data_IF_992869852570
#
_entry.id   IF_992869852570
#
_cell.length_a   1.000
_cell.length_b   1.000
_cell.length_c   1.000
_cell.angle_alpha   90.00
_cell.angle_beta   90.00
_cell.angle_gamma   90.00
#
_symmetry.space_group_name_H-M   'P 1'
#
loop_
_entity.id
_entity.type
_entity.pdbx_description
1 polymer ?
#
# COMPACT_ATOMS: atom_id res chain seq x y z
N UNK A 1 -7.16 -7.78 -20.37
CA UNK A 1 -8.35 -7.03 -21.51
C UNK A 1 -8.53 -8.12 -22.61
N UNK A 2 -9.57 -8.04 -23.23
CA UNK A 2 -10.00 -8.42 -24.53
C UNK A 2 -9.87 -7.55 -25.42
N UNK A 3 -9.51 -7.66 -26.69
CA UNK A 3 -9.08 -6.68 -27.46
C UNK A 3 -10.62 -5.89 -28.14
N UNK A 4 -11.68 -6.48 -27.81
CA UNK A 4 -12.82 -5.63 -28.33
C UNK A 4 -13.35 -4.57 -27.39
N UNK A 5 -13.07 -4.83 -26.07
CA UNK A 5 -13.30 -3.66 -25.06
C UNK A 5 -12.17 -2.21 -25.10
N UNK A 6 -11.34 -2.59 -25.51
CA UNK A 6 -9.94 -1.54 -25.76
C UNK A 6 -10.23 -0.21 -26.69
N UNK A 7 -11.54 0.04 -26.18
CA UNK A 7 -12.18 1.59 -27.24
C UNK A 7 -12.11 2.73 -26.81
N UNK A 8 -11.54 2.77 -25.46
CA UNK A 8 -10.93 3.98 -24.79
C UNK A 8 -9.70 4.53 -25.04
N UNK A 9 -9.43 5.08 -25.27
CA UNK A 9 -7.97 5.56 -26.46
C UNK A 9 -7.08 6.70 -25.34
N UNK A 10 -7.88 7.74 -25.14
CA UNK A 10 -7.25 8.83 -24.06
C UNK A 10 -8.42 9.18 -23.33
N UNK A 11 -8.37 9.85 -21.73
CA UNK A 11 -9.22 10.63 -20.80
C UNK A 11 -9.01 11.89 -20.77
N UNK A 12 -9.15 13.05 -20.85
CA UNK A 12 -8.52 14.20 -20.45
C UNK A 12 -9.50 15.16 -19.37
N UNK A 13 -8.99 15.29 -18.47
CA UNK A 13 -9.59 16.09 -17.73
C UNK A 13 -9.07 17.22 -17.14
N UNK A 14 -10.24 17.87 -17.43
CA UNK A 14 -9.82 20.13 -16.54
C UNK A 14 -9.18 20.19 -15.01
N UNK A 15 -8.43 20.76 -15.06
CA UNK A 15 -8.02 21.05 -13.93
C UNK A 15 -8.94 21.68 -13.37
N UNK A 16 -9.72 22.61 -13.42
CA UNK A 16 -10.30 23.40 -12.93
C UNK A 16 -12.23 23.19 -12.92
N UNK A 17 -12.68 22.08 -13.70
CA UNK A 17 -14.10 21.70 -14.15
C UNK A 17 -13.71 20.25 -13.45
N UNK A 18 -14.06 19.86 -11.90
CA UNK A 18 -14.10 18.58 -11.62
C UNK A 18 -15.30 17.78 -11.66
N UNK A 19 -15.82 18.08 -12.85
CA UNK A 19 -17.29 17.29 -13.03
C UNK A 19 -17.01 17.07 -14.13
N UNK A 20 -16.25 16.71 -15.32
CA UNK A 20 -16.44 16.89 -16.28
C UNK A 20 -15.12 15.90 -17.27
N UNK A 21 -15.23 15.06 -18.19
CA UNK A 21 -14.25 13.79 -18.75
C UNK A 21 -14.16 14.15 -20.29
N UNK A 22 -12.89 14.52 -20.84
CA UNK A 22 -13.60 14.18 -22.42
C UNK A 22 -12.14 13.23 -22.75
N UNK A 23 -13.19 11.81 -23.62
CA UNK A 23 -13.07 11.09 -23.15
C UNK A 23 -12.64 10.53 -25.46
N UNK A 24 -11.23 9.93 -25.94
CA UNK A 24 -11.17 9.88 -27.01
C UNK A 24 -11.80 8.34 -27.29
N UNK A 25 -12.92 8.05 -28.34
CA UNK A 25 -13.42 6.30 -27.92
C UNK A 25 -13.02 5.97 -29.28
N UNK A 26 -13.00 4.74 -29.92
CA UNK A 26 -13.14 4.05 -31.28
C UNK A 26 -13.62 2.70 -31.47
N UNK A 27 -14.75 2.34 -32.02
CA UNK A 27 -14.45 1.03 -31.94
C UNK A 27 -12.94 0.43 -32.85
N UNK A 28 -12.95 -0.43 -31.72
CA UNK A 28 -11.59 -1.17 -32.00
C UNK A 28 -12.03 -1.94 -33.88
N UNK A 29 -11.04 -1.78 -34.61
CA UNK A 29 -11.03 -2.41 -35.93
C UNK A 29 -11.19 -3.86 -35.99
N UNK A 30 -11.09 -4.69 -35.13
CA UNK A 30 -11.33 -5.96 -35.48
C UNK A 30 -12.96 -6.39 -35.44
N UNK A 31 -13.69 -5.73 -34.81
CA UNK A 31 -14.76 -5.55 -33.91
C UNK A 31 -16.00 -4.55 -35.44
N UNK A 32 -15.07 -3.59 -36.08
CA UNK A 32 -15.82 -2.89 -36.64
C UNK A 32 -16.60 -2.92 -37.80
N UNK A 33 -16.38 -4.23 -38.24
CA UNK A 33 -17.39 -5.03 -39.52
C UNK A 33 -18.32 -5.05 -38.85
N UNK A 34 -18.83 -5.57 -37.82
CA UNK A 34 -19.69 -6.38 -37.31
C UNK A 34 -20.71 -5.20 -36.84
N UNK A 35 -20.55 -3.41 -36.44
CA UNK A 35 -20.79 -2.17 -36.38
C UNK A 35 -22.06 -1.92 -37.33
N UNK A 36 -22.31 -2.94 -38.58
CA UNK A 36 -23.56 -2.45 -39.62
C UNK A 36 -24.93 -3.09 -38.44
N UNK A 37 -24.68 -4.12 -38.00
CA UNK A 37 -25.73 -4.87 -37.54
C UNK A 37 -26.49 -4.61 -35.95
N UNK A 38 -25.52 -3.18 -35.61
CA UNK A 38 -26.15 -2.37 -34.48
C UNK A 38 -26.20 -0.86 -34.67
N UNK A 39 -27.52 -0.03 -33.74
CA UNK A 39 -27.33 1.02 -33.81
C UNK A 39 -26.61 1.64 -32.98
N UNK A 40 -26.03 0.87 -31.75
CA UNK A 40 -24.86 1.52 -31.09
C UNK A 40 -23.93 0.11 -30.50
N UNK A 41 -22.48 0.15 -31.46
CA UNK A 41 -22.44 -0.87 -30.67
C UNK A 41 -21.98 -1.34 -29.36
N UNK A 42 -22.16 -2.39 -28.59
CA UNK A 42 -22.04 -2.28 -27.32
C UNK A 42 -20.58 -2.16 -26.77
N UNK A 43 -19.37 -2.81 -27.48
CA UNK A 43 -18.22 -2.37 -27.12
C UNK A 43 -17.87 -0.71 -27.11
N UNK A 44 -18.66 0.54 -28.00
CA UNK A 44 -18.31 1.68 -27.86
C UNK A 44 -18.67 2.06 -26.91
N UNK A 45 -20.48 1.55 -26.40
CA UNK A 45 -20.91 1.94 -25.53
C UNK A 45 -20.42 1.93 -24.09
N UNK A 46 -19.53 0.88 -24.16
CA UNK A 46 -19.16 0.19 -22.78
C UNK A 46 -17.33 0.69 -22.63
N UNK A 47 -16.61 1.54 -23.86
CA UNK A 47 -15.57 2.46 -24.18
C UNK A 47 -16.52 3.98 -23.56
N UNK A 48 -17.57 4.28 -23.51
CA UNK A 48 -17.56 5.49 -23.06
C UNK A 48 -18.62 5.35 -21.74
N UNK A 49 -18.96 4.40 -21.27
CA UNK A 49 -18.96 3.97 -19.53
C UNK A 49 -17.96 3.85 -18.94
N UNK A 50 -16.53 3.64 -19.82
CA UNK A 50 -15.20 3.37 -18.56
C UNK A 50 -14.70 4.89 -18.71
N UNK A 51 -15.01 5.85 -19.64
CA UNK A 51 -14.43 7.27 -19.14
C UNK A 51 -14.95 8.04 -17.84
N UNK A 52 -16.03 7.32 -17.43
CA UNK A 52 -16.54 7.75 -16.14
C UNK A 52 -15.82 7.49 -15.52
N UNK A 53 -15.05 6.33 -15.07
CA UNK A 53 -13.87 5.70 -13.84
C UNK A 53 -12.75 6.82 -13.82
N UNK A 54 -12.32 7.46 -15.15
CA UNK A 54 -11.54 8.47 -15.62
C UNK A 54 -11.31 9.82 -14.46
N UNK A 55 -12.54 9.81 -14.06
CA UNK A 55 -12.61 11.53 -13.01
C UNK A 55 -12.30 11.10 -11.74
N UNK A 56 -11.74 12.07 -11.28
CA UNK A 56 -11.11 12.30 -10.06
C UNK A 56 -11.48 11.89 -8.71
N UNK A 57 -12.85 12.55 -8.55
CA UNK A 57 -14.16 11.88 -7.61
C UNK A 57 -14.34 10.83 -7.67
N UNK A 58 -14.42 10.22 -8.93
CA UNK A 58 -14.80 8.56 -8.89
C UNK A 58 -13.66 7.87 -8.85
N UNK A 59 -12.74 8.09 -8.87
CA UNK A 59 -11.45 6.87 -8.85
C UNK A 59 -11.19 7.13 -6.79
N UNK A 60 -11.91 7.70 -6.10
CA UNK A 60 -11.89 7.69 -4.48
C UNK A 60 -13.19 6.82 -4.75
N UNK A 61 -13.86 7.16 -4.99
CA UNK A 61 -15.51 6.33 -4.34
C UNK A 61 -15.14 5.29 -4.84
N UNK A 62 -14.47 4.25 -5.91
CA UNK A 62 -14.22 3.09 -6.11
C UNK A 62 -13.39 2.36 -4.24
N UNK A 63 -12.84 2.98 -4.13
CA UNK A 63 -11.83 2.45 -3.22
C UNK A 63 -10.52 1.90 -4.00
N UNK A 64 -10.66 1.78 -5.25
CA UNK A 64 -9.71 0.63 -6.22
C UNK A 64 -10.52 0.15 -6.70
N UNK A 65 -11.60 -0.65 -6.14
CA UNK A 65 -12.62 -1.70 -6.62
C UNK A 65 -13.32 -1.48 -7.78
N UNK A 66 -14.33 -2.54 -8.72
CA UNK A 66 -14.56 -2.48 -9.78
C UNK A 66 -15.71 -1.71 -10.12
N UNK A 67 -15.89 -0.46 -10.62
CA UNK A 67 -17.30 -0.16 -10.86
C UNK A 67 -18.06 -0.46 -12.32
N UNK A 68 -18.88 -1.18 -12.19
CA UNK A 68 -19.87 -1.75 -13.01
C UNK A 68 -21.21 -1.20 -13.23
N UNK A 69 -21.36 -0.79 -14.68
CA UNK A 69 -22.73 -0.61 -15.12
C UNK A 69 -23.81 -0.63 -14.49
N UNK A 70 -24.84 -0.25 -13.64
CA UNK A 70 -25.65 -0.76 -12.98
C UNK A 70 -27.07 -0.93 -13.39
N UNK A 71 -27.13 0.45 -14.40
CA UNK A 71 -28.56 1.21 -14.99
C UNK A 71 -28.31 2.14 -15.87
N UNK A 72 -29.09 2.57 -16.82
CA UNK A 72 -29.33 3.58 -17.70
C UNK A 72 -30.69 4.11 -17.84
N UNK A 73 -30.73 5.67 -17.15
CA UNK A 73 -32.17 6.31 -17.25
C UNK A 73 -32.97 6.66 -18.81
N UNK A 74 -31.94 6.75 -19.33
CA UNK A 74 -31.93 7.24 -20.82
C UNK A 74 -31.02 6.85 -21.83
N UNK A 75 -31.23 6.11 -22.62
CA UNK A 75 -30.17 6.30 -24.25
C UNK A 75 -31.24 6.87 -25.53
N UNK A 76 -30.59 8.20 -25.80
CA UNK A 76 -31.23 8.27 -27.19
C UNK A 76 -30.25 8.24 -28.34
N UNK A 77 -30.43 8.09 -29.49
CA UNK A 77 -29.21 8.01 -30.50
C UNK A 77 -29.95 8.64 -31.44
N UNK A 78 -29.19 9.95 -32.04
CA UNK A 78 -29.90 10.88 -32.91
C UNK A 78 -28.76 10.85 -34.91
N UNK A 79 -28.19 9.76 -34.81
CA UNK A 79 -27.23 9.74 -35.94
C UNK A 79 -26.48 8.21 -35.84
N UNK A 80 -26.27 8.18 -37.16
CA UNK A 80 -25.58 7.26 -36.90
C UNK A 80 -24.04 6.72 -35.87
N UNK A 81 -23.93 5.96 -35.42
CA UNK A 81 -22.45 5.83 -34.29
C UNK A 81 -20.68 5.87 -35.04
N UNK A 82 -21.02 5.67 -36.13
CA UNK A 82 -20.02 4.57 -37.45
C UNK A 82 -18.91 5.68 -37.23
N UNK A 83 -18.83 7.08 -36.72
CA UNK A 83 -17.98 8.01 -36.67
C UNK A 83 -17.64 8.44 -35.26
N UNK A 84 -18.74 8.11 -34.65
CA UNK A 84 -17.77 8.64 -33.59
C UNK A 84 -16.48 8.37 -32.50
N UNK A 85 -16.09 9.57 -31.88
CA UNK A 85 -14.54 9.96 -31.75
C UNK A 85 -14.38 10.28 -30.04
N UNK A 86 -15.24 11.05 -29.98
CA UNK A 86 -15.06 11.48 -28.48
C UNK A 86 -16.81 11.40 -27.54
N UNK A 87 -16.25 11.28 -26.04
CA UNK A 87 -17.59 11.21 -25.42
C UNK A 87 -17.27 11.56 -24.23
N UNK A 88 -18.31 13.12 -24.20
CA UNK A 88 -18.49 13.61 -22.99
C UNK A 88 -19.03 13.24 -21.88
N UNK A 89 -18.15 13.16 -21.31
CA UNK A 89 -18.79 12.60 -19.50
C UNK A 89 -19.10 13.52 -18.75
N UNK A 90 -20.20 14.08 -17.96
CA UNK A 90 -19.99 14.67 -16.81
C UNK A 90 -21.05 13.97 -15.91
N UNK A 91 -20.64 14.33 -14.59
CA UNK A 91 -20.60 13.06 -13.47
C UNK A 91 -21.43 13.82 -12.67
N UNK A 92 -22.46 13.95 -12.73
CA UNK A 92 -24.09 14.47 -11.99
C UNK A 92 -24.36 14.26 -10.55
N UNK A 93 -23.90 12.77 -9.75
CA UNK A 93 -23.71 12.70 -8.42
C UNK A 93 -22.47 11.35 -8.25
N UNK A 94 -21.68 11.92 -6.78
CA UNK A 94 -21.03 10.53 -6.30
C UNK A 94 -21.37 10.40 -4.63
N UNK A 95 -21.36 9.34 -4.35
CA UNK A 95 -21.38 8.90 -2.89
C UNK A 95 -21.31 7.17 -2.93
N UNK A 96 -22.09 6.59 -2.46
CA UNK A 96 -21.85 4.85 -2.92
C UNK A 96 -22.00 4.43 -4.29
N UNK A 97 -22.70 5.20 -4.97
CA UNK A 97 -22.52 5.15 -6.84
C UNK A 97 -22.37 6.50 -7.43
N UNK A 98 -22.06 6.32 -8.18
CA UNK A 98 -22.15 7.63 -9.37
C UNK A 98 -23.01 7.61 -10.11
N UNK A 99 -23.39 8.49 -10.30
CA UNK A 99 -24.55 9.08 -11.32
C UNK A 99 -23.79 9.67 -12.48
N UNK A 100 -23.88 9.69 -14.13
CA UNK A 100 -23.35 9.90 -15.01
C UNK A 100 -24.12 10.18 -16.07
N UNK A 101 -23.75 11.55 -16.76
CA UNK A 101 -24.21 11.81 -18.55
C UNK A 101 -23.50 12.16 -19.16
N UNK A 102 -23.13 11.17 -20.22
CA UNK A 102 -22.48 11.17 -21.68
C UNK A 102 -23.20 11.37 -22.87
N UNK A 103 -22.05 12.14 -23.51
CA UNK A 103 -22.58 12.90 -24.57
C UNK A 103 -21.21 12.37 -25.79
N UNK A 104 -21.91 10.96 -26.97
CA UNK A 104 -21.21 10.87 -27.71
C UNK A 104 -20.86 11.69 -28.68
N UNK A 105 -19.81 11.98 -29.27
CA UNK A 105 -20.03 12.83 -30.83
C UNK A 105 -18.75 12.08 -31.98
N UNK A 106 -18.91 12.68 -33.03
CA UNK A 106 -17.85 12.58 -33.95
C UNK A 106 -16.99 13.57 -33.61
N UNK A 107 -16.19 13.77 -34.60
CA UNK A 107 -14.86 14.83 -34.84
C UNK A 107 -15.00 16.13 -34.88
N UNK A 108 -16.43 16.60 -35.52
CA UNK A 108 -16.72 17.66 -35.57
C UNK A 108 -17.49 18.25 -34.40
N UNK A 109 -17.80 17.61 -33.39
CA UNK A 109 -18.49 17.86 -31.95
C UNK A 109 -19.83 17.48 -32.41
N UNK A 110 -20.48 16.90 -33.48
CA UNK A 110 -21.78 16.72 -33.71
C UNK A 110 -22.56 15.45 -32.99
N UNK A 111 -23.33 15.81 -31.50
CA UNK A 111 -23.95 14.76 -30.48
C UNK A 111 -24.78 13.58 -31.97
N UNK A 112 -24.02 12.64 -31.40
CA UNK A 112 -24.53 11.20 -32.44
C UNK A 112 -25.42 10.30 -31.28
N UNK A 113 -25.25 10.53 -30.06
CA UNK A 113 -26.09 9.54 -29.01
C UNK A 113 -25.61 10.46 -27.57
N UNK A 114 -27.04 10.14 -26.77
CA UNK A 114 -26.73 10.74 -25.24
C UNK A 114 -27.37 9.94 -24.31
N UNK A 115 -26.51 9.34 -23.50
CA UNK A 115 -26.99 8.43 -22.02
C UNK A 115 -27.39 9.55 -21.23
N UNK A 116 -28.22 9.47 -20.49
CA UNK A 116 -28.33 10.25 -19.34
C UNK A 116 -28.59 9.47 -17.94
N UNK A 117 -28.31 9.73 -16.86
CA UNK A 117 -28.22 8.75 -15.47
C UNK A 117 -27.88 7.54 -15.73
N UNK A 118 -26.68 7.42 -16.22
CA UNK A 118 -25.76 6.20 -16.82
C UNK A 118 -25.32 5.72 -14.66
N UNK A 119 -25.96 5.06 -13.69
CA UNK A 119 -25.35 4.30 -12.51
C UNK A 119 -24.72 3.58 -12.47
N UNK A 120 -23.31 3.85 -11.77
CA UNK A 120 -22.02 3.14 -11.84
C UNK A 120 -21.79 2.83 -10.30
N UNK A 121 -21.92 1.58 -10.08
CA UNK A 121 -21.38 1.02 -8.65
C UNK A 121 -20.99 -0.10 -8.83
N UNK A 122 -20.76 -0.52 -7.04
CA UNK A 122 -20.15 -2.32 -7.25
C UNK A 122 -20.85 -3.43 -6.88
N UNK A 123 -22.22 -2.48 -7.34
CA UNK A 123 -23.43 -4.24 -7.48
C UNK A 123 -23.41 -5.08 -6.77
N UNK A 124 -23.37 -4.58 -5.46
CA UNK A 124 -23.03 -5.45 -4.01
C UNK A 124 -24.29 -3.92 -3.24
N UNK A 125 -24.73 -4.91 -2.23
CA UNK A 125 -25.18 -4.29 -1.43
C UNK A 125 -25.04 -3.36 -0.42
N UNK A 126 -25.26 -1.98 0.09
CA UNK A 126 -24.31 -1.00 0.43
C UNK A 126 -23.53 -1.90 2.15
N UNK A 127 -24.17 -3.09 2.70
CA UNK A 127 -23.48 -3.43 3.46
C UNK A 127 -22.60 -4.51 3.35
N UNK A 128 -22.73 -5.25 2.43
CA UNK A 128 -21.78 -6.25 1.67
C UNK A 128 -21.01 -5.10 1.54
N UNK A 129 -20.55 -4.19 0.71
CA UNK A 129 -19.75 -3.29 0.06
C UNK A 129 -18.56 -2.65 1.25
N UNK A 130 -19.69 -2.10 2.61
CA UNK A 130 -18.87 -1.53 3.44
C UNK A 130 -18.06 -2.74 4.45
N UNK A 131 -18.74 -4.13 4.43
CA UNK A 131 -17.79 -5.42 5.03
C UNK A 131 -16.80 -5.98 3.92
N UNK A 132 -16.71 -5.38 2.60
CA UNK A 132 -15.94 -6.06 1.53
C UNK A 132 -14.34 -5.24 1.87
N UNK A 133 -14.79 -3.64 2.74
CA UNK A 133 -14.00 -2.57 2.37
C UNK A 133 -13.48 -2.51 3.85
N UNK A 134 -13.65 -3.00 4.78
CA UNK A 134 -13.49 -3.55 6.29
C UNK A 134 -12.39 -4.51 6.08
N UNK A 135 -12.75 -5.61 5.61
CA UNK A 135 -11.70 -6.80 5.41
C UNK A 135 -10.26 -6.66 4.45
N UNK A 136 -10.20 -5.81 3.59
CA UNK A 136 -9.09 -5.15 2.48
C UNK A 136 -8.79 -4.25 3.74
N UNK A 137 -9.03 -3.32 4.56
CA UNK A 137 -8.01 -2.36 5.18
C UNK A 137 -7.56 -2.99 6.70
N UNK A 138 -8.21 -3.80 7.07
CA UNK A 138 -7.62 -4.34 8.41
C UNK A 138 -6.50 -5.47 8.11
N UNK A 139 -5.61 -5.13 8.43
CA UNK A 139 -4.14 -6.43 9.25
C UNK A 139 -4.33 -6.71 10.74
N UNK A 140 -3.57 -7.76 10.05
CA UNK A 140 -3.31 -8.61 11.54
C UNK A 140 -1.97 -8.99 11.79
N UNK A 141 -1.20 -9.06 12.53
CA UNK A 141 0.19 -10.17 12.57
C UNK A 141 -0.39 -11.93 12.62
N UNK A 142 0.37 -12.23 12.02
CA UNK A 142 0.40 -13.77 11.43
C UNK A 142 2.00 -14.37 11.62
N UNK A 143 1.78 -15.06 12.97
CA UNK A 143 2.67 -15.65 13.23
C UNK A 143 2.76 -16.97 12.67
N UNK A 144 4.28 -17.39 11.38
CA UNK A 144 4.00 -18.68 11.08
C UNK A 144 5.42 -19.54 11.32
N UNK A 145 5.52 -20.64 11.83
CA UNK A 145 6.47 -21.28 12.59
C UNK A 145 7.68 -21.15 11.18
N UNK A 146 9.28 -20.99 11.32
CA UNK A 146 10.29 -20.93 10.00
C UNK A 146 10.93 -21.70 10.93
N UNK A 147 11.56 -22.50 10.72
CA UNK A 147 12.85 -23.25 10.89
C UNK A 147 14.08 -22.14 10.88
N UNK A 148 14.72 -21.80 11.66
CA UNK A 148 15.80 -21.07 11.43
C UNK A 148 16.77 -21.63 10.13
N UNK A 149 16.87 -20.71 9.50
CA UNK A 149 17.81 -20.53 7.92
C UNK A 149 18.57 -21.82 8.06
N UNK A 150 18.88 -22.86 8.20
CA UNK A 150 20.03 -23.13 8.25
C UNK A 150 21.47 -22.55 7.80
N UNK A 151 22.10 -22.66 9.07
CA UNK A 151 23.57 -22.19 8.70
C UNK A 151 24.64 -23.15 7.86
N UNK A 152 23.84 -23.16 6.44
CA UNK A 152 24.94 -23.89 5.57
C UNK A 152 25.96 -23.43 5.06
N UNK A 153 26.69 -23.67 5.82
CA UNK A 153 28.48 -23.01 6.45
C UNK A 153 28.72 -22.55 8.04
N UNK A 154 29.60 -23.58 8.42
CA UNK A 154 30.04 -23.20 9.62
C UNK A 154 31.07 -21.92 9.64
N UNK A 155 30.59 -21.21 9.22
CA UNK A 155 31.70 -19.67 8.42
C UNK A 155 31.04 -18.73 8.56
N UNK A 156 29.74 -18.45 9.35
CA UNK A 156 28.92 -17.13 9.04
C UNK A 156 28.82 -16.28 10.12
N UNK A 157 28.99 -16.92 11.60
CA UNK A 157 29.24 -15.95 12.43
C UNK A 157 31.23 -15.52 12.16
N UNK A 158 31.25 -14.75 11.54
CA UNK A 158 32.89 -14.29 11.33
C UNK A 158 32.88 -13.27 12.71
N UNK A 159 34.58 -13.83 12.65
CA UNK A 159 35.60 -13.10 14.03
C UNK A 159 34.90 -11.66 14.16
N UNK A 160 34.09 -11.09 14.20
CA UNK A 160 33.22 -10.25 13.97
C UNK A 160 32.73 -9.81 16.05
N UNK A 161 32.96 -8.29 15.93
CA UNK A 161 32.58 -7.34 17.07
C UNK A 161 31.09 -7.64 17.15
N UNK A 162 30.47 -7.86 18.17
CA UNK A 162 29.29 -7.98 18.74
C UNK A 162 28.69 -7.15 19.92
N UNK A 163 27.74 -6.46 19.95
CA UNK A 163 27.55 -5.14 20.57
C UNK A 163 26.12 -5.63 21.22
N UNK A 164 26.00 -6.03 22.61
CA UNK A 164 25.61 -6.16 23.61
C UNK A 164 24.62 -5.17 24.17
N UNK A 165 23.44 -4.33 23.95
CA UNK A 165 22.74 -3.21 24.85
C UNK A 165 21.58 -3.94 26.18
N UNK A 166 22.03 -4.21 26.75
CA UNK A 166 21.10 -4.20 28.17
C UNK A 166 20.48 -3.15 28.50
N UNK A 167 18.71 -2.89 28.41
CA UNK A 167 17.84 -2.22 28.28
C UNK A 167 17.63 -2.17 30.34
N UNK A 168 18.09 -3.34 30.70
CA UNK A 168 17.68 -3.31 32.25
C UNK A 168 18.29 -2.32 33.06
N UNK A 169 17.66 -1.87 34.41
CA UNK A 169 18.69 -1.84 35.76
C UNK A 169 19.08 -2.75 36.15
N UNK A 170 18.72 -3.81 36.17
CA UNK A 170 19.55 -4.96 37.09
C UNK A 170 20.91 -6.05 35.80
N UNK A 171 21.05 -6.71 36.33
CA UNK A 171 21.72 -7.79 36.08
C UNK A 171 21.23 -8.38 34.93
N UNK A 172 21.25 -8.60 34.02
CA UNK A 172 20.61 -9.51 33.39
C UNK A 172 21.47 -10.96 32.98
N UNK A 173 20.90 -12.06 33.17
CA UNK A 173 21.56 -13.26 33.09
C UNK A 173 21.55 -13.62 31.74
N UNK A 174 20.83 -13.40 31.15
CA UNK A 174 20.70 -13.19 29.69
C UNK A 174 21.58 -12.72 28.85
N UNK A 175 22.32 -11.66 29.10
CA UNK A 175 22.48 -10.81 28.12
C UNK A 175 24.26 -12.01 28.68
N UNK A 176 24.43 -12.28 29.61
CA UNK A 176 26.01 -13.24 30.31
C UNK A 176 25.65 -13.98 29.37
N UNK A 177 24.73 -14.99 29.51
CA UNK A 177 24.48 -16.39 28.68
C UNK A 177 25.15 -16.20 27.18
N UNK A 178 24.28 -14.89 26.66
CA UNK A 178 23.91 -14.96 25.31
C UNK A 178 25.68 -14.25 24.92
N UNK A 179 26.66 -13.74 25.87
CA UNK A 179 27.57 -12.68 25.56
C UNK A 179 28.73 -14.27 25.52
N UNK A 180 28.19 -15.12 26.89
CA UNK A 180 28.94 -16.42 26.65
C UNK A 180 29.03 -17.57 25.30
N UNK A 181 27.95 -17.18 24.85
CA UNK A 181 27.21 -18.12 24.12
C UNK A 181 28.22 -17.61 22.60
N UNK A 182 27.91 -16.57 21.96
CA UNK A 182 28.64 -16.00 21.23
C UNK A 182 30.33 -16.27 21.16
N UNK A 183 30.91 -15.74 22.58
CA UNK A 183 32.53 -15.74 22.37
C UNK A 183 33.02 -17.23 22.14
N UNK A 184 32.31 -18.46 22.25
CA UNK A 184 32.46 -19.36 22.20
C UNK A 184 32.25 -19.63 20.84
N UNK A 185 31.86 -19.08 20.16
CA UNK A 185 31.52 -19.55 18.48
C UNK A 185 32.80 -18.26 17.79
N UNK A 186 33.60 -17.50 18.78
CA UNK A 186 34.88 -17.05 18.37
C UNK A 186 34.49 -15.00 18.04
N UNK A 187 33.38 -14.80 18.08
CA UNK A 187 32.93 -13.18 18.25
C UNK A 187 33.41 -12.59 19.59
N UNK A 188 33.90 -11.40 19.50
CA UNK A 188 34.05 -10.56 19.77
C UNK A 188 33.12 -9.20 20.66
N UNK A 189 32.64 -9.94 21.97
CA UNK A 189 31.58 -9.07 22.47
C UNK A 189 31.81 -8.02 23.46
N UNK A 190 31.45 -6.64 23.46
CA UNK A 190 30.87 -5.59 24.35
C UNK A 190 29.85 -5.57 24.88
N UNK A 191 29.63 -4.80 26.16
CA UNK A 191 28.71 -4.93 26.46
C UNK A 191 28.05 -3.60 27.06
N UNK A 192 26.73 -3.33 27.16
CA UNK A 192 26.62 -1.62 27.24
C UNK A 192 25.51 -1.95 28.03
N UNK A 193 25.55 -1.02 29.03
CA UNK A 193 24.02 -1.18 29.92
C UNK A 193 23.35 0.38 29.99
N UNK A 194 22.29 0.17 29.44
CA UNK A 194 21.58 1.22 29.06
C UNK A 194 20.12 1.57 30.35
N UNK A 195 20.47 1.66 31.74
CA UNK A 195 19.26 1.57 32.57
C UNK A 195 18.34 2.68 31.89
N UNK A 196 17.32 2.50 32.29
CA UNK A 196 16.06 3.18 32.23
C UNK A 196 16.12 4.85 32.75
N UNK A 197 16.85 5.48 33.72
CA UNK A 197 16.56 6.39 34.44
C UNK A 197 18.43 6.98 34.00
N UNK A 198 18.75 6.17 33.59
CA UNK A 198 20.37 6.95 32.94
C UNK A 198 20.07 8.44 31.69
N UNK A 199 21.02 9.11 31.94
CA UNK A 199 20.80 10.14 30.70
C UNK A 199 21.05 9.60 29.28
N UNK A 200 20.12 9.86 28.53
CA UNK A 200 20.19 9.52 27.06
C UNK A 200 21.30 9.57 26.12
N UNK A 201 21.88 11.40 26.53
CA UNK A 201 22.74 11.70 25.94
C UNK A 201 23.87 11.06 26.35
N UNK A 202 24.28 10.86 27.45
CA UNK A 202 25.80 10.18 27.68
C UNK A 202 25.79 8.77 27.34
N UNK A 203 24.47 8.25 27.50
CA UNK A 203 24.25 6.97 26.69
C UNK A 203 24.50 6.83 25.32
N UNK A 204 24.03 7.46 24.56
CA UNK A 204 24.31 7.86 23.06
C UNK A 204 25.70 7.89 22.80
N UNK A 205 26.70 8.85 23.50
CA UNK A 205 27.68 9.60 23.55
C UNK A 205 28.70 8.07 23.30
N UNK A 206 28.42 7.52 24.53
CA UNK A 206 28.97 6.05 25.20
C UNK A 206 28.90 4.86 23.35
N UNK A 207 27.48 4.69 22.87
CA UNK A 207 27.40 4.14 22.23
C UNK A 207 27.74 4.08 20.61
N UNK A 208 28.19 5.66 20.28
CA UNK A 208 29.29 6.32 19.34
C UNK A 208 30.26 6.00 19.40
N UNK A 209 31.10 6.46 20.66
CA UNK A 209 32.38 5.73 21.02
C UNK A 209 32.62 4.01 20.59
N UNK A 210 31.61 3.91 20.58
CA UNK A 210 31.64 2.13 20.40
C UNK A 210 31.52 1.47 18.89
N UNK A 211 30.52 2.46 18.56
CA UNK A 211 30.30 2.09 16.91
C UNK A 211 31.38 2.89 16.19
N UNK A 212 31.86 4.09 16.16
CA UNK A 212 33.32 5.33 15.71
C UNK A 212 34.52 4.19 16.16
N UNK A 213 34.94 3.02 16.83
CA UNK A 213 36.07 2.64 17.00
C UNK A 213 35.75 1.37 15.69
N UNK A 214 34.84 1.04 15.18
CA UNK A 214 34.70 -0.14 13.73
C UNK A 214 34.61 -1.38 14.22
N UNK A 215 34.16 -2.14 12.89
CA UNK A 215 34.23 -3.65 12.88
C UNK A 215 32.79 -4.06 13.76
N UNK A 216 31.82 -3.17 14.57
CA UNK A 216 30.80 -3.93 14.92
C UNK A 216 29.59 -4.67 13.79
N UNK A 217 30.08 -6.06 13.65
CA UNK A 217 28.81 -6.85 12.72
C UNK A 217 27.73 -6.60 12.86
N UNK A 218 27.13 -6.66 14.73
CA UNK A 218 25.66 -6.59 15.14
C UNK A 218 25.70 -6.03 16.31
N UNK A 219 24.30 -5.22 16.70
CA UNK A 219 23.69 -4.96 18.02
C UNK A 219 22.59 -5.55 18.75
N UNK A 220 22.64 -6.36 19.49
CA UNK A 220 21.76 -6.75 20.03
C UNK A 220 21.13 -6.24 20.89
N UNK A 221 19.95 -5.57 21.47
CA UNK A 221 18.78 -4.95 22.54
C UNK A 221 18.47 -6.01 23.23
N UNK A 222 18.49 -6.12 24.42
CA UNK A 222 17.98 -6.88 25.33
C UNK A 222 17.34 -6.30 26.14
N UNK A 223 16.01 -6.56 25.92
CA UNK A 223 14.80 -5.71 26.84
C UNK A 223 14.93 -6.83 28.28
N UNK A 224 14.00 -6.21 29.28
CA UNK A 224 14.06 -6.80 30.84
C UNK A 224 13.04 -7.78 30.40
N UNK A 225 13.28 -8.78 30.84
CA UNK A 225 11.84 -9.77 31.50
C UNK A 225 10.91 -9.11 31.67
N UNK A 226 9.78 -9.47 31.05
CA UNK A 226 8.87 -9.14 31.71
C UNK A 226 8.06 -9.96 33.08
N UNK A 227 8.53 -9.54 34.14
CA UNK A 227 8.15 -10.13 35.03
C UNK A 227 6.31 -9.90 35.58
N UNK A 228 6.13 -11.44 35.20
CA UNK A 228 4.56 -11.55 34.73
C UNK A 228 4.08 -10.73 36.11
N UNK A 229 3.49 -10.05 35.64
CA UNK A 229 2.62 -9.00 36.80
C UNK A 229 2.42 -7.71 36.47
N UNK A 230 0.97 -7.50 36.23
CA UNK A 230 -0.14 -6.25 35.92
C UNK A 230 -0.06 -5.84 34.32
N UNK A 231 -0.90 -6.33 34.10
CA UNK A 231 -1.21 -6.20 32.34
C UNK A 231 -1.91 -4.27 31.92
N UNK A 232 -1.99 -3.90 33.02
CA UNK A 232 -2.47 -2.67 33.21
C UNK A 232 -0.88 -1.59 32.85
N UNK A 233 0.44 -1.99 33.37
CA UNK A 233 1.48 -1.10 33.13
C UNK A 233 1.89 -1.35 31.86
N UNK A 234 1.39 -3.37 31.15
CA UNK A 234 2.66 -3.56 29.51
C UNK A 234 2.63 -2.28 28.75
N UNK A 235 1.33 -1.71 28.37
CA UNK A 235 1.27 -0.80 27.06
C UNK A 235 2.17 0.67 27.25
N UNK A 236 2.69 1.12 29.10
CA UNK A 236 3.22 2.08 28.93
C UNK A 236 4.74 1.55 28.97
N UNK A 237 5.17 0.09 29.61
CA UNK A 237 6.55 -0.48 29.40
C UNK A 237 6.78 -0.56 28.32
N UNK A 238 6.01 -1.10 27.20
CA UNK A 238 6.24 -1.42 25.43
C UNK A 238 6.36 0.05 24.98
N UNK A 239 5.85 0.82 25.23
CA UNK A 239 6.17 2.41 24.61
C UNK A 239 7.18 3.09 24.91
N UNK A 240 8.34 2.30 26.32
CA UNK A 240 9.24 2.95 26.87
C UNK A 240 10.47 2.14 26.14
N UNK A 241 10.12 1.12 26.00
CA UNK A 241 11.22 0.09 25.31
C UNK A 241 11.16 0.37 23.66
N UNK A 242 10.38 0.82 23.25
CA UNK A 242 10.42 1.37 21.78
C UNK A 242 11.23 2.50 21.66
N UNK A 243 10.76 3.38 22.61
CA UNK A 243 11.34 4.78 22.59
C UNK A 243 12.81 4.60 22.68
N UNK A 244 13.32 3.94 23.18
CA UNK A 244 15.17 3.80 23.28
C UNK A 244 15.32 2.82 22.50
N UNK A 245 14.67 1.67 21.86
CA UNK A 245 14.98 1.54 20.45
C UNK A 245 14.83 1.78 19.41
N UNK A 246 14.29 3.11 19.70
CA UNK A 246 13.88 3.72 18.30
C UNK A 246 15.49 4.70 18.67
N UNK A 247 16.07 5.83 19.75
CA UNK A 247 16.87 5.93 19.99
C UNK A 247 18.45 5.57 19.67
N UNK A 248 18.12 4.38 19.96
CA UNK A 248 19.70 3.23 19.77
C UNK A 248 19.63 3.09 18.23
N UNK A 249 18.77 3.00 16.95
CA UNK A 249 18.11 2.35 16.01
C UNK A 249 18.87 3.97 14.86
N UNK A 250 18.34 4.82 15.97
CA UNK A 250 19.13 5.97 15.03
C UNK A 250 19.93 6.74 14.80
N UNK A 251 20.88 6.28 16.06
CA UNK A 251 22.36 6.13 16.11
C UNK A 251 23.40 4.92 15.44
N UNK A 252 22.67 3.92 15.04
CA UNK A 252 23.56 2.89 13.98
C UNK A 252 23.65 3.61 12.59
N UNK A 253 24.44 3.74 11.99
CA UNK A 253 24.65 4.29 10.85
C UNK A 253 24.03 3.74 9.89
N UNK A 254 23.06 4.33 8.67
CA UNK A 254 22.37 3.40 7.86
C UNK A 254 23.83 2.56 7.16
N UNK A 255 23.56 1.42 7.05
CA UNK A 255 24.70 0.01 6.39
C UNK A 255 24.17 -0.41 5.25
N UNK A 256 25.06 0.31 4.47
CA UNK A 256 24.80 0.41 2.90
C UNK A 256 23.96 -0.97 2.34
N UNK A 257 22.61 -0.88 1.99
CA UNK A 257 22.15 -1.70 1.02
C UNK A 257 21.68 -3.21 1.32
N UNK A 258 21.58 -3.52 2.42
CA UNK A 258 20.86 -4.77 2.63
C UNK A 258 20.16 -4.14 4.20
N UNK A 259 18.87 -5.13 4.31
CA UNK A 259 18.19 -4.54 5.09
C UNK A 259 18.48 -5.50 6.63
N UNK A 260 19.22 -4.88 7.59
CA UNK A 260 19.65 -6.26 8.62
C UNK A 260 18.21 -6.66 8.88
N UNK A 261 18.68 -7.88 9.15
CA UNK A 261 18.10 -9.54 9.52
C UNK A 261 17.82 -9.02 10.83
N UNK A 262 16.47 -8.08 11.30
CA UNK A 262 16.27 -8.25 12.54
C UNK A 262 15.11 -9.83 12.54
N UNK A 263 16.57 -10.30 13.53
CA UNK A 263 15.80 -11.80 14.25
C UNK A 263 15.32 -11.19 15.52
N UNK A 264 13.98 -10.92 15.61
CA UNK A 264 13.33 -10.96 17.13
C UNK A 264 13.21 -12.10 17.50
#
# INVERSE_FOLDING_TARGET
>A
MSSAFAGLTAAHVAPQTVSAVLAEVALPSSIRRQQADYRVHPALLDACFQSVAAHPAVRQVGNGGLLLPLGLRRLRVYASTRNARYCHTTVTAYGTNVEADIDVMDEDGTVLLVARGLQMGTGLSECADRDRLLAERLLTIEWREREPAGCDGVNAVGSGKWLLVSISDTADMLATELTDALKRYGAECATLCWPRQADPAANLERLGKQLDCGGVTGVVVLAPEGMGGDDARSPRRGSENVKQLVRIARRLPEVSGSVPGCMW
#
